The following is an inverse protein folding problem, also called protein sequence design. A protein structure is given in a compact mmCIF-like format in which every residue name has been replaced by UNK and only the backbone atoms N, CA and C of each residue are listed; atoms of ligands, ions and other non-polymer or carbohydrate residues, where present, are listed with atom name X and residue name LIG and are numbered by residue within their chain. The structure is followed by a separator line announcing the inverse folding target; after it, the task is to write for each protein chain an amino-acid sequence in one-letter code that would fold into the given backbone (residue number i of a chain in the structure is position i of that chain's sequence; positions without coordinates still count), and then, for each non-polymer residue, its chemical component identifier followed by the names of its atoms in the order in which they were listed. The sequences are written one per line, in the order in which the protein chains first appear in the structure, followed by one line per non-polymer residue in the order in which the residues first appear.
data_IF_839559188134
#
_entry.id   IF_839559188134
#
_cell.length_a   1.000
_cell.length_b   1.000
_cell.length_c   1.000
_cell.angle_alpha   90.00
_cell.angle_beta   90.00
_cell.angle_gamma   90.00
#
_symmetry.space_group_name_H-M   'P 1'
#
loop_
_entity.id
_entity.type
_entity.pdbx_description
1 polymer ?
#
# COMPACT_ATOMS: atom_id res chain seq x y z
N UNK A 1 11.09 15.06 -14.51
CA UNK A 1 11.24 13.07 -15.35
C UNK A 1 11.61 13.50 -16.39
N UNK A 2 12.70 13.32 -17.26
CA UNK A 2 13.08 14.29 -19.20
C UNK A 2 13.10 12.65 -19.71
N UNK A 3 12.41 12.67 -20.85
CA UNK A 3 12.54 11.63 -21.75
C UNK A 3 13.25 11.93 -22.94
N UNK A 4 14.70 11.22 -22.77
CA UNK A 4 15.68 11.58 -23.63
C UNK A 4 16.15 10.77 -24.72
N UNK A 5 15.24 9.40 -24.55
CA UNK A 5 15.42 8.31 -25.15
C UNK A 5 16.49 7.46 -25.17
N UNK A 6 17.70 7.87 -23.92
CA UNK A 6 18.64 6.88 -23.23
C UNK A 6 18.35 5.96 -23.04
N UNK A 7 18.83 4.40 -22.35
CA UNK A 7 18.81 3.64 -22.15
C UNK A 7 19.15 3.44 -20.40
N UNK A 8 19.96 4.14 -20.13
CA UNK A 8 19.79 5.17 -18.65
C UNK A 8 18.24 5.64 -17.78
N UNK A 9 17.74 6.44 -18.84
CA UNK A 9 16.28 6.92 -18.70
C UNK A 9 15.49 5.66 -18.66
N UNK A 10 15.47 4.94 -19.39
CA UNK A 10 14.63 3.59 -19.32
C UNK A 10 14.79 2.84 -18.16
N UNK A 11 15.83 2.80 -17.65
CA UNK A 11 16.07 2.25 -16.54
C UNK A 11 15.50 2.38 -15.09
N UNK A 12 16.24 4.19 -15.33
CA UNK A 12 15.30 4.91 -14.50
C UNK A 12 13.41 4.75 -13.79
N UNK A 13 13.29 5.24 -15.31
CA UNK A 13 11.52 4.76 -15.82
C UNK A 13 11.47 3.32 -14.94
N UNK A 14 11.59 2.51 -15.53
CA UNK A 14 11.48 1.23 -15.18
C UNK A 14 11.40 0.96 -13.49
N UNK A 15 11.86 1.50 -12.93
CA UNK A 15 12.35 1.64 -10.87
C UNK A 15 11.21 2.54 -10.81
N UNK A 16 11.05 3.99 -11.23
CA UNK A 16 10.98 4.96 -10.72
C UNK A 16 9.15 5.26 -10.57
N UNK A 17 8.77 5.20 -11.38
CA UNK A 17 7.57 4.41 -12.22
C UNK A 17 6.41 4.17 -11.11
N UNK A 18 6.49 2.41 -11.16
CA UNK A 18 5.90 1.84 -10.13
C UNK A 18 6.08 2.43 -8.47
N UNK A 19 7.18 2.42 -8.35
CA UNK A 19 7.41 3.29 -6.97
C UNK A 19 6.38 4.86 -6.94
N UNK A 20 6.42 5.78 -7.55
CA UNK A 20 5.72 6.85 -7.25
C UNK A 20 4.18 6.64 -7.20
N UNK A 21 3.61 6.16 -8.14
CA UNK A 21 2.65 5.72 -8.11
C UNK A 21 2.20 4.46 -6.62
N UNK A 22 2.64 3.60 -6.25
CA UNK A 22 2.18 2.35 -5.66
C UNK A 22 2.76 2.93 -3.70
N UNK A 23 3.30 4.07 -3.85
CA UNK A 23 3.64 4.16 -2.57
C UNK A 23 2.33 4.94 -2.10
N UNK A 24 1.24 5.89 -2.88
CA UNK A 24 0.44 6.57 -2.77
C UNK A 24 -1.10 5.41 -2.67
N UNK A 25 -0.88 4.08 -3.17
CA UNK A 25 -1.53 3.40 -3.30
C UNK A 25 -1.43 2.86 -1.75
N UNK A 26 -0.51 2.01 -1.47
CA UNK A 26 0.04 1.52 -0.03
C UNK A 26 -0.29 2.49 1.12
N UNK A 27 0.02 4.16 0.81
CA UNK A 27 -0.51 4.78 1.89
C UNK A 27 -2.38 4.80 2.09
N UNK A 28 -3.38 4.81 0.74
CA UNK A 28 -4.18 4.34 1.21
C UNK A 28 -4.37 3.28 1.40
N UNK A 29 -4.00 2.19 0.91
CA UNK A 29 -3.94 1.06 1.98
C UNK A 29 -4.34 0.75 3.36
N UNK A 30 -2.86 1.23 4.06
CA UNK A 30 -3.20 1.74 5.45
C UNK A 30 -3.85 2.79 5.86
N UNK A 31 -4.72 3.08 5.06
CA UNK A 31 -5.87 3.90 5.17
C UNK A 31 -6.99 3.09 4.95
N UNK A 32 -6.75 1.78 5.52
CA UNK A 32 -8.31 1.11 5.13
C UNK A 32 -9.36 0.66 4.27
N UNK A 33 -8.76 1.58 2.68
CA UNK A 33 -9.30 1.83 1.53
C UNK A 33 -9.25 0.11 1.20
N UNK A 34 -10.32 -0.79 1.01
CA UNK A 34 -10.34 -1.73 0.40
C UNK A 34 -9.80 -2.12 -1.06
N UNK A 35 -9.76 -1.62 -1.85
CA UNK A 35 -9.44 -1.65 -3.95
C UNK A 35 -7.81 -1.22 -3.48
N UNK A 36 -7.53 -0.34 -2.55
CA UNK A 36 -6.20 -0.23 -2.56
C UNK A 36 -5.31 -1.26 -1.31
N UNK A 37 -5.63 -2.17 -0.97
CA UNK A 37 -5.82 -3.13 -0.11
C UNK A 37 -5.55 -4.29 -1.26
N UNK A 38 -6.48 -4.64 -2.16
CA UNK A 38 -6.28 -5.37 -3.07
C UNK A 38 -5.52 -5.91 -4.00
N UNK A 39 -4.71 -4.20 -4.76
CA UNK A 39 -4.29 -4.36 -5.65
C UNK A 39 -2.76 -4.21 -5.09
N UNK A 40 -2.00 -3.59 -3.43
CA UNK A 40 -1.15 -3.87 -2.97
C UNK A 40 -0.74 -5.71 -3.05
N UNK A 41 -1.60 -6.04 -2.59
CA UNK A 41 -1.56 -7.72 -2.36
C UNK A 41 -1.47 -8.09 -4.28
N UNK A 42 -1.84 -7.81 -4.85
CA UNK A 42 -1.67 -8.07 -6.43
C UNK A 42 -0.29 -7.93 -6.91
N UNK A 43 -0.07 -6.66 -6.20
CA UNK A 43 1.82 -5.85 -6.77
C UNK A 43 2.75 -6.67 -6.02
N UNK A 44 3.04 -7.00 -4.82
CA UNK A 44 3.65 -7.63 -4.17
C UNK A 44 3.65 -8.94 -4.57
N UNK A 45 2.49 -10.14 -5.44
CA UNK A 45 2.83 -11.20 -5.71
C UNK A 45 3.17 -11.02 -7.37
N UNK A 46 2.70 -10.23 -7.89
CA UNK A 46 3.70 -9.77 -9.13
C UNK A 46 5.13 -9.79 -9.33
N UNK A 47 5.62 -8.93 -8.09
CA UNK A 47 6.91 -8.28 -7.86
C UNK A 47 7.68 -9.06 -6.68
N UNK A 48 7.58 -10.61 -6.19
CA UNK A 48 7.94 -11.01 -5.39
C UNK A 48 9.17 -11.54 -5.70
N UNK A 49 10.41 -11.33 -4.66
CA UNK A 49 11.72 -11.64 -4.35
C UNK A 49 12.18 -9.87 -4.97
N UNK A 50 11.48 -9.52 -5.21
CA UNK A 50 12.49 -7.81 -5.54
C UNK A 50 11.87 -6.74 -4.82
N UNK A 51 10.18 -6.45 -4.80
CA UNK A 51 9.53 -5.42 -3.79
C UNK A 51 8.61 -6.04 -3.05
N UNK A 52 8.51 -5.58 -1.88
CA UNK A 52 7.20 -5.63 -0.84
C UNK A 52 6.82 -4.24 -0.34
N UNK A 53 5.64 -4.27 -0.31
CA UNK A 53 4.71 -3.01 0.41
C UNK A 53 4.03 -3.73 1.29
N UNK A 54 4.34 -2.81 2.35
CA UNK A 54 3.39 -3.39 3.89
C UNK A 54 1.73 -3.32 3.88
N UNK A 55 1.36 -4.78 4.06
CA UNK A 55 -0.59 -4.50 4.31
C UNK A 55 -0.63 -3.86 5.61
N UNK A 56 -1.90 -3.24 6.11
CA UNK A 56 -1.83 -3.23 7.49
C UNK A 56 -2.90 -4.12 7.92
N UNK A 57 -2.62 -4.50 9.43
CA UNK A 57 -3.51 -5.75 10.08
C UNK A 57 -4.53 -4.93 10.48
N UNK A 58 -6.16 -5.10 9.55
CA UNK A 58 -7.36 -4.47 10.06
C UNK A 58 -7.46 -4.80 11.46
N UNK A 59 -8.02 -4.16 12.75
CA UNK A 59 -8.41 -4.31 13.78
C UNK A 59 -9.50 -5.33 14.20
N UNK A 60 -9.98 -6.06 14.53
CA UNK A 60 -11.00 -6.89 14.54
C UNK A 60 -12.19 -5.46 15.46
N UNK A 61 -13.07 -5.09 14.61
CA UNK A 61 -14.16 -4.33 15.42
C UNK A 61 -14.57 -4.67 16.32
N UNK A 62 -15.38 -6.17 15.87
CA UNK A 62 -16.03 -6.74 17.60
C UNK A 62 -15.31 -6.88 18.91
N UNK A 63 -13.82 -6.96 18.59
CA UNK A 63 -12.81 -6.94 19.91
C UNK A 63 -13.02 -5.68 20.33
N UNK A 64 -12.99 -4.30 19.73
CA UNK A 64 -12.63 -3.04 19.74
C UNK A 64 -14.08 -2.82 20.53
N UNK A 65 -15.36 -2.98 19.92
CA UNK A 65 -16.56 -2.78 20.92
C UNK A 65 -16.86 -3.47 22.05
N UNK A 66 -16.47 -4.87 22.44
CA UNK A 66 -16.73 -5.33 23.38
C UNK A 66 -15.61 -4.94 24.75
N UNK A 67 -14.65 -4.16 24.87
CA UNK A 67 -13.33 -4.05 25.29
C UNK A 67 -13.94 -2.60 25.98
N UNK A 68 -14.54 -1.69 24.95
CA UNK A 68 -14.96 -0.20 25.27
C UNK A 68 -16.50 0.44 25.06
N UNK A 69 -17.41 -0.05 24.24
CA UNK A 69 -18.58 0.16 24.33
C UNK A 69 -19.39 0.58 24.70
N UNK A 70 -19.33 -0.43 26.37
CA UNK A 70 -20.12 -0.21 27.48
C UNK A 70 -19.88 1.35 28.88
N UNK A 71 -18.61 1.54 28.43
CA UNK A 71 -17.67 2.29 29.49
C UNK A 71 -18.30 4.09 29.10
N UNK A 72 -19.39 4.55 29.67
CA UNK A 72 -19.62 5.61 29.77
C UNK A 72 -18.01 6.12 30.38
N UNK A 73 -17.33 7.44 29.95
CA UNK A 73 -16.56 8.03 30.26
C UNK A 73 -16.91 9.06 31.48
N UNK A 74 -17.20 9.03 32.88
CA UNK A 74 -17.50 9.90 33.79
C UNK A 74 -16.47 11.14 33.89
#
# INVERSE_FOLDING_TARGET
MVLDGSQRVDDILRTSMPWDVMSGVARRAWARNENSITTVMEYNKMCEGKDHLTLPFIADDEMIEDLVGDKEFE
#
